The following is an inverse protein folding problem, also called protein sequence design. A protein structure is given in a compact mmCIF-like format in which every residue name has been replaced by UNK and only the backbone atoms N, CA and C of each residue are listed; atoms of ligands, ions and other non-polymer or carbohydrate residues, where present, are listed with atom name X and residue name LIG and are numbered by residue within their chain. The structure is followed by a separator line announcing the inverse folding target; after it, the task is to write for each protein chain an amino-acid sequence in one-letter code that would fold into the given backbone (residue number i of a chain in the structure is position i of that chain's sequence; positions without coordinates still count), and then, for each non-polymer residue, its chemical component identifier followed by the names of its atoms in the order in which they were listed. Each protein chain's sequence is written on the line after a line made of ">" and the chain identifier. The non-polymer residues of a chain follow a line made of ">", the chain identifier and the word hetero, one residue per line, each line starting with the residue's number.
data_IF_750955277710
#
_entry.id   IF_750955277710
#
_cell.length_a   1.000
_cell.length_b   1.000
_cell.length_c   1.000
_cell.angle_alpha   90.00
_cell.angle_beta   90.00
_cell.angle_gamma   90.00
#
_symmetry.space_group_name_H-M   'P 1'
#
loop_
_entity.id
_entity.type
_entity.pdbx_description
1 polymer ?
#
# COMPACT_ATOMS: atom_id res chain seq x y z
N UNK A 1 22.00 17.66 -45.32
CA UNK A 1 21.55 18.20 -44.53
C UNK A 1 20.03 17.47 -44.05
N UNK A 2 19.70 16.89 -44.38
CA UNK A 2 18.12 15.98 -43.77
C UNK A 2 18.46 15.01 -42.75
N UNK A 3 19.30 15.00 -41.59
CA UNK A 3 19.51 14.05 -41.05
C UNK A 3 18.78 14.39 -39.38
N UNK A 4 18.68 15.74 -38.86
CA UNK A 4 17.95 16.25 -38.20
C UNK A 4 16.73 15.41 -37.26
N UNK A 5 15.82 15.14 -38.57
CA UNK A 5 14.69 14.69 -37.94
C UNK A 5 14.95 13.76 -36.93
N UNK A 6 16.01 12.68 -37.19
CA UNK A 6 16.29 11.47 -36.31
C UNK A 6 15.87 12.18 -35.27
N UNK A 7 17.03 13.06 -34.63
CA UNK A 7 16.98 13.52 -32.78
C UNK A 7 15.63 13.24 -32.28
N UNK A 8 14.68 14.03 -32.88
CA UNK A 8 13.34 14.07 -31.73
C UNK A 8 12.73 12.96 -31.35
N UNK A 9 13.02 12.31 -32.26
CA UNK A 9 12.22 10.76 -32.63
C UNK A 9 12.89 9.43 -31.41
N UNK A 10 13.91 9.71 -31.81
CA UNK A 10 15.04 9.49 -30.33
C UNK A 10 14.82 9.60 -28.79
N UNK A 11 14.68 10.62 -28.62
CA UNK A 11 14.27 11.49 -27.70
C UNK A 11 13.08 10.98 -27.24
N UNK A 12 12.00 11.22 -27.92
CA UNK A 12 10.23 10.98 -27.63
C UNK A 12 10.82 9.71 -27.07
N UNK A 13 11.13 8.73 -27.68
CA UNK A 13 11.20 7.20 -27.06
C UNK A 13 11.92 6.76 -25.89
N UNK A 14 12.91 7.72 -25.64
CA UNK A 14 13.22 7.41 -24.31
C UNK A 14 12.84 8.35 -23.11
N UNK A 15 11.92 9.06 -23.54
CA UNK A 15 10.80 9.91 -22.42
C UNK A 15 10.05 8.52 -22.53
N UNK A 16 9.39 7.70 -23.42
CA UNK A 16 8.24 7.10 -23.02
C UNK A 16 8.71 6.11 -22.22
N UNK A 17 9.77 5.82 -22.46
CA UNK A 17 10.59 4.75 -21.83
C UNK A 17 10.70 4.74 -20.51
N UNK A 18 10.57 6.06 -19.29
CA UNK A 18 10.75 6.84 -18.46
C UNK A 18 9.15 6.66 -17.85
N UNK A 19 8.72 7.11 -18.25
CA UNK A 19 7.17 6.94 -18.32
C UNK A 19 6.85 5.91 -18.22
N UNK A 20 7.12 4.87 -18.73
CA UNK A 20 6.51 3.37 -18.03
C UNK A 20 6.80 2.83 -17.58
N UNK A 21 8.25 3.05 -16.72
CA UNK A 21 8.99 2.64 -15.85
C UNK A 21 8.26 2.95 -14.77
N UNK A 22 7.56 4.23 -14.74
CA UNK A 22 7.42 5.08 -13.23
C UNK A 22 5.94 4.48 -12.76
N UNK A 23 5.34 3.38 -13.34
CA UNK A 23 4.34 2.87 -13.23
C UNK A 23 3.97 1.78 -12.73
N UNK A 24 5.53 1.05 -12.51
CA UNK A 24 5.48 -0.42 -12.20
C UNK A 24 5.38 -0.52 -10.64
N UNK A 25 4.26 -0.23 -9.89
CA UNK A 25 4.46 0.11 -8.30
C UNK A 25 3.17 -0.68 -7.68
N UNK A 26 2.27 -0.79 -8.40
CA UNK A 26 1.11 -1.63 -7.64
C UNK A 26 1.15 -2.92 -7.36
N UNK A 27 0.92 -3.78 -6.24
CA UNK A 27 0.99 -4.47 -5.65
C UNK A 27 -0.32 -5.07 -5.91
N UNK A 28 -0.49 -6.42 -5.25
CA UNK A 28 -1.73 -6.78 -5.36
C UNK A 28 -2.42 -7.20 -4.00
N UNK A 29 -3.50 -6.79 -3.30
CA UNK A 29 -3.66 -6.94 -2.01
C UNK A 29 -4.94 -7.97 -1.91
N UNK A 30 -4.96 -8.59 -1.32
CA UNK A 30 -6.28 -9.55 -0.64
C UNK A 30 -7.41 -8.23 -1.23
N UNK A 31 -8.48 -9.02 -2.38
CA UNK A 31 -9.50 -8.55 -2.20
C UNK A 31 -10.64 -8.39 -1.37
N UNK A 32 -10.39 -9.74 -0.26
CA UNK A 32 -11.39 -9.31 1.11
C UNK A 32 -10.64 -8.67 1.89
N UNK A 33 -9.80 -7.72 1.80
CA UNK A 33 -9.23 -6.97 3.11
C UNK A 33 -10.07 -5.35 3.31
N UNK A 34 -10.45 -5.55 3.96
CA UNK A 34 -11.40 -4.36 4.91
C UNK A 34 -10.63 -2.58 4.87
N UNK A 35 -11.01 -2.11 4.37
CA UNK A 35 -10.51 -0.60 4.48
C UNK A 35 -10.82 0.67 6.06
N UNK A 36 -9.54 0.82 6.45
CA UNK A 36 -9.82 1.85 7.26
C UNK A 36 -8.29 2.52 7.99
N UNK A 37 -8.38 3.25 9.08
CA UNK A 37 -7.63 4.06 9.64
C UNK A 37 -6.97 3.33 10.86
N UNK A 38 -5.80 3.31 11.03
CA UNK A 38 -5.08 2.38 11.55
C UNK A 38 -4.31 3.23 12.64
N UNK A 39 -3.77 2.85 14.02
CA UNK A 39 -3.06 3.40 14.88
C UNK A 39 -2.22 2.82 15.70
N UNK A 40 -1.36 2.61 16.07
CA UNK A 40 -0.92 1.55 17.44
C UNK A 40 -1.20 2.29 18.78
N UNK A 41 -1.08 1.11 19.63
CA UNK A 41 -1.59 1.62 21.01
C UNK A 41 -0.32 0.87 21.55
N UNK A 42 -0.01 0.16 21.81
CA UNK A 42 0.98 -0.39 22.49
C UNK A 42 1.08 -2.01 21.88
N UNK A 43 1.94 -2.69 22.31
CA UNK A 43 2.88 -4.22 21.54
C UNK A 43 2.00 -4.45 20.90
N UNK A 44 0.75 -5.47 20.57
CA UNK A 44 0.55 -6.07 19.34
C UNK A 44 -1.08 -5.51 19.13
N UNK A 45 -1.63 -4.48 20.47
CA UNK A 45 -2.56 -3.79 20.67
C UNK A 45 -2.57 -2.38 19.16
N UNK A 46 -3.60 -2.39 18.55
CA UNK A 46 -4.17 -1.03 17.48
C UNK A 46 -5.38 -0.96 17.62
N UNK A 47 -5.73 0.07 17.00
CA UNK A 47 -6.81 0.70 16.82
C UNK A 47 -7.25 0.72 15.27
N UNK A 48 -8.51 0.42 14.73
CA UNK A 48 -8.88 0.70 13.24
C UNK A 48 -10.39 1.25 13.28
N UNK A 49 -10.06 1.96 13.03
CA UNK A 49 -11.24 3.33 12.84
C UNK A 49 -11.68 3.85 14.13
N UNK A 50 -10.68 3.44 15.52
CA UNK A 50 -11.17 3.99 16.76
C UNK A 50 -11.32 3.24 17.35
N UNK A 51 -11.15 1.79 16.90
CA UNK A 51 -11.74 0.43 18.19
C UNK A 51 -10.60 -0.62 18.00
N UNK A 52 -10.06 -1.11 19.36
CA UNK A 52 -9.31 -1.72 18.97
C UNK A 52 -9.51 -3.08 18.69
N UNK A 53 -8.15 -3.30 18.10
CA UNK A 53 -8.23 -4.52 17.62
C UNK A 53 -6.88 -5.09 17.86
N UNK A 54 -6.45 -6.60 17.85
CA UNK A 54 -5.32 -7.27 18.17
C UNK A 54 -4.55 -7.98 16.71
N UNK A 55 -3.62 -7.80 16.85
CA UNK A 55 -2.63 -8.20 16.08
C UNK A 55 -2.51 -9.98 16.31
N UNK A 56 -2.78 -10.72 15.52
CA UNK A 56 -2.29 -12.13 15.92
C UNK A 56 -0.96 -12.40 15.42
N UNK A 57 -0.99 -13.23 16.62
CA UNK A 57 0.32 -13.93 16.13
C UNK A 57 1.10 -14.05 14.89
N UNK A 58 2.03 -14.06 14.50
CA UNK A 58 2.80 -13.70 13.24
C UNK A 58 2.20 -13.15 12.28
N UNK A 59 1.28 -11.93 12.49
CA UNK A 59 0.70 -10.89 11.54
C UNK A 59 1.44 -10.39 11.28
N UNK A 60 1.83 -9.86 9.89
CA UNK A 60 2.37 -8.88 9.04
C UNK A 60 2.03 -7.43 9.01
N UNK A 61 2.34 -6.45 8.74
CA UNK A 61 2.18 -5.19 8.43
C UNK A 61 3.05 -4.91 7.20
N UNK A 62 2.82 -4.82 5.92
CA UNK A 62 3.93 -4.31 5.47
C UNK A 62 3.22 -2.97 4.75
N UNK A 63 4.19 -2.31 4.57
CA UNK A 63 4.34 -0.45 3.86
C UNK A 63 4.20 -0.44 2.64
N UNK A 64 3.76 0.73 1.78
CA UNK A 64 3.68 0.98 0.75
C UNK A 64 4.86 0.78 -0.32
N UNK A 65 5.59 0.32 0.19
CA UNK A 65 6.29 -0.31 -0.85
C UNK A 65 6.71 -1.56 -0.38
N UNK A 66 5.93 -2.27 0.32
CA UNK A 66 5.37 -3.91 0.73
C UNK A 66 6.78 -4.40 1.32
N UNK A 67 7.27 -3.57 2.19
CA UNK A 67 7.80 -4.46 3.33
C UNK A 67 7.74 -4.14 4.57
N UNK A 68 7.72 -5.21 5.65
CA UNK A 68 7.64 -5.49 6.55
C UNK A 68 7.76 -4.29 7.48
N UNK A 69 7.04 -3.93 8.06
CA UNK A 69 6.90 -3.01 9.31
C UNK A 69 6.49 -3.42 11.01
N UNK A 70 7.44 -3.12 11.51
CA UNK A 70 6.77 -3.74 13.21
C UNK A 70 5.77 -2.36 13.63
N UNK A 71 4.71 -3.35 14.45
CA UNK A 71 3.69 -2.44 14.83
C UNK A 71 3.97 -0.78 15.68
N UNK A 72 5.34 -0.97 15.71
CA UNK A 72 5.27 0.84 16.87
C UNK A 72 5.89 1.12 15.66
N UNK A 73 6.10 0.97 14.39
CA UNK A 73 6.82 2.03 13.38
C UNK A 73 5.35 2.23 13.05
N UNK A 74 4.00 1.69 12.93
CA UNK A 74 3.06 2.33 11.96
C UNK A 74 2.63 4.19 12.50
N UNK A 75 2.75 4.49 11.25
CA UNK A 75 2.00 5.95 11.68
C UNK A 75 0.75 6.06 12.29
N UNK A 76 1.17 7.46 13.03
CA UNK A 76 -0.94 7.55 13.77
C UNK A 76 -2.26 7.96 12.40
N UNK A 77 -3.00 6.84 12.19
CA UNK A 77 -3.86 7.64 11.61
C UNK A 77 -3.82 7.11 9.83
N UNK A 78 -3.49 6.06 10.00
CA UNK A 78 -2.23 5.97 8.79
C UNK A 78 -3.61 4.77 7.70
N UNK A 79 -3.85 5.03 6.68
CA UNK A 79 -4.72 4.19 6.25
C UNK A 79 -4.43 2.93 5.50
N UNK A 80 -5.05 1.85 5.92
CA UNK A 80 -5.03 0.46 5.66
C UNK A 80 -5.77 -0.33 5.21
N UNK A 81 -5.84 -1.61 4.44
CA UNK A 81 -6.53 -2.47 3.96
C UNK A 81 -5.81 -3.84 4.68
N UNK A 82 -6.93 -4.47 5.41
CA UNK A 82 -6.72 -5.58 6.89
C UNK A 82 -7.58 -6.72 6.74
N UNK A 83 -6.91 -7.85 7.10
CA UNK A 83 -7.70 -9.21 7.08
C UNK A 83 -8.16 -9.49 8.12
N UNK A 84 -9.08 -9.98 8.63
CA UNK A 84 -9.40 -10.79 10.17
C UNK A 84 -9.56 -12.33 10.16
N UNK A 85 -8.71 -12.84 10.93
CA UNK A 85 -8.66 -14.60 11.08
C UNK A 85 -10.31 -14.89 11.69
N UNK A 86 -10.20 -16.13 12.08
CA UNK A 86 -10.93 -16.87 12.62
C UNK A 86 -11.53 -16.23 14.26
N UNK A 87 -10.12 -15.82 14.63
CA UNK A 87 -10.91 -15.27 16.17
C UNK A 87 -10.59 -13.94 16.21
N UNK A 88 -11.07 -13.04 15.25
CA UNK A 88 -11.23 -11.62 15.58
C UNK A 88 -9.86 -10.83 15.58
N UNK A 89 -9.09 -11.72 15.01
CA UNK A 89 -7.60 -10.85 15.38
C UNK A 89 -7.38 -10.54 13.84
N UNK A 90 -6.01 -9.72 13.81
CA UNK A 90 -5.75 -8.97 12.68
C UNK A 90 -4.90 -9.90 12.08
N UNK A 91 -5.15 -10.08 11.33
CA UNK A 91 -4.24 -11.15 10.47
C UNK A 91 -3.02 -11.16 9.45
N UNK A 92 -3.33 -9.51 8.64
CA UNK A 92 -2.37 -8.80 7.41
C UNK A 92 -2.79 -7.62 7.42
N UNK A 93 -2.11 -6.76 7.26
CA UNK A 93 -1.98 -5.29 6.81
C UNK A 93 -1.33 -4.55 6.12
N UNK A 94 -2.03 -4.13 5.19
CA UNK A 94 -1.30 -3.80 4.29
C UNK A 94 -1.75 -1.63 4.50
N UNK A 95 -0.64 -0.95 4.44
CA UNK A 95 -0.26 0.39 4.96
C UNK A 95 -0.33 0.96 3.76
N UNK A 96 -1.61 1.99 3.00
CA UNK A 96 -1.54 1.91 1.62
C UNK A 96 -0.95 3.13 1.20
N UNK A 97 0.02 3.20 0.32
CA UNK A 97 1.13 4.19 -0.57
C UNK A 97 -0.38 5.31 -1.05
N UNK A 98 0.12 6.64 -0.92
CA UNK A 98 -0.90 7.71 -1.34
C UNK A 98 -1.91 6.88 -2.60
N UNK A 99 -0.97 6.69 -3.97
CA UNK A 99 -1.63 6.34 -4.86
C UNK A 99 -3.20 5.25 -4.30
N UNK A 100 -2.35 4.01 -3.45
CA UNK A 100 -3.38 3.01 -3.51
C UNK A 100 -4.64 3.74 -2.27
N UNK A 101 -4.03 4.75 -1.58
CA UNK A 101 -5.53 5.12 -0.92
C UNK A 101 -6.00 5.86 -1.91
N UNK A 102 -5.60 6.43 -2.86
CA UNK A 102 -6.55 7.60 -3.52
C UNK A 102 -7.48 6.85 -4.91
N UNK A 103 -7.08 5.56 -4.62
CA UNK A 103 -8.09 4.66 -5.59
C UNK A 103 -9.60 4.28 -4.92
N UNK A 104 -10.06 3.77 -5.16
CA UNK A 104 -11.63 3.89 -4.55
C UNK A 104 -11.68 2.39 -4.23
N UNK A 105 -12.20 2.13 -2.80
CA UNK A 105 -12.45 0.52 -2.15
C UNK A 105 -13.57 -0.28 -3.33
N UNK A 106 -12.69 -1.15 -4.48
CA UNK A 106 -13.44 -1.84 -5.14
C UNK A 106 -14.80 -2.88 -4.73
N UNK A 107 -14.70 -3.04 -3.02
CA UNK A 107 -15.93 -3.50 -2.65
C UNK A 107 -17.17 -2.82 -2.63
N UNK A 108 -16.74 -1.63 -2.90
CA UNK A 108 -18.19 -0.67 -2.51
C UNK A 108 -19.18 -1.02 -3.23
#
# INVERSE_FOLDING_TARGET
>A
MIRSPRLPVVLALLLALAAGGAQAQFRTINPEAKRGAMRHVEGMTVEINGKRAQLAAGAQIRDGRNMVVVPAAVPADVVVKYLVDGQGQLSRVWILSPQEAAQPDPKK
#
